data_IF_964331103516
#
_entry.id   IF_964331103516
#
_cell.length_a   1.000
_cell.length_b   1.000
_cell.length_c   1.000
_cell.angle_alpha   90.00
_cell.angle_beta   90.00
_cell.angle_gamma   90.00
#
_symmetry.space_group_name_H-M   'P 1'
#
loop_
_entity.id
_entity.type
_entity.pdbx_description
1 polymer ?
#
# COMPACT_ATOMS: atom_id res chain seq x y z
N UNK A 1 4.80 0.87 -11.46
CA UNK A 1 3.85 1.19 -10.71
C UNK A 1 3.62 2.01 -9.76
N UNK A 2 2.01 2.44 -9.47
CA UNK A 2 2.24 3.73 -8.61
C UNK A 2 2.06 3.21 -6.97
N UNK A 3 2.89 4.07 -6.21
CA UNK A 3 3.50 3.64 -5.30
C UNK A 3 1.95 5.21 -4.36
N UNK A 4 1.79 4.36 -3.13
CA UNK A 4 0.94 5.07 -2.30
C UNK A 4 1.92 6.23 -1.61
N UNK A 5 1.41 7.09 -1.00
CA UNK A 5 2.24 8.11 -0.71
C UNK A 5 2.34 7.52 1.03
N UNK A 6 3.32 7.78 1.69
CA UNK A 6 3.64 7.15 3.28
C UNK A 6 2.74 7.80 3.63
N UNK A 7 2.72 9.16 4.24
CA UNK A 7 1.48 9.62 4.65
C UNK A 7 0.26 9.59 4.90
N UNK A 8 -0.11 9.21 3.57
CA UNK A 8 -1.42 8.51 3.16
C UNK A 8 -1.72 7.12 3.45
N UNK A 9 -0.80 6.21 3.29
CA UNK A 9 -0.55 4.94 4.25
C UNK A 9 -0.33 4.81 5.44
N UNK A 10 0.10 6.02 6.19
CA UNK A 10 0.37 6.25 7.54
C UNK A 10 -0.90 6.80 8.51
N UNK A 11 -1.84 7.55 7.69
CA UNK A 11 -3.42 7.95 7.70
C UNK A 11 -4.44 6.71 8.32
N UNK A 12 -4.07 5.58 6.88
CA UNK A 12 -5.02 5.07 6.84
C UNK A 12 -4.92 3.92 8.17
N UNK A 13 -3.33 3.36 8.01
CA UNK A 13 -2.52 2.89 9.18
C UNK A 13 -3.35 2.79 10.68
N UNK A 14 -3.21 4.38 10.94
CA UNK A 14 -3.61 4.82 12.27
C UNK A 14 -5.08 4.51 12.51
N UNK A 15 -5.67 4.97 11.14
CA UNK A 15 -7.98 4.30 11.36
C UNK A 15 -7.39 3.25 11.40
N UNK A 16 -6.91 2.21 11.00
CA UNK A 16 -7.45 0.68 10.69
C UNK A 16 -6.83 0.63 12.54
N UNK A 17 -5.84 0.86 13.15
CA UNK A 17 -5.58 0.44 14.58
C UNK A 17 -6.73 1.43 15.51
N UNK A 18 -7.52 2.41 15.30
CA UNK A 18 -8.37 2.90 15.61
C UNK A 18 -9.02 2.34 15.82
N UNK A 19 -10.01 1.95 14.75
CA UNK A 19 -11.45 0.96 14.44
C UNK A 19 -11.24 -0.28 14.81
N UNK A 20 -9.86 -1.24 15.00
CA UNK A 20 -9.54 -2.64 15.25
C UNK A 20 -10.20 -3.04 16.62
N UNK A 21 -10.34 -4.09 16.20
CA UNK A 21 -10.75 -5.06 17.61
C UNK A 21 -9.93 -5.17 18.92
N UNK A 22 -10.77 -4.30 19.59
CA UNK A 22 -9.96 -4.72 21.26
C UNK A 22 -8.91 -5.98 21.23
N UNK A 23 -9.69 -7.33 20.96
CA UNK A 23 -9.13 -8.57 20.63
C UNK A 23 -7.75 -8.36 19.84
N UNK A 24 -8.18 -7.75 18.87
CA UNK A 24 -6.83 -7.67 17.84
C UNK A 24 -6.17 -7.28 18.20
N UNK A 25 -6.41 -5.59 19.14
CA UNK A 25 -5.07 -4.93 19.83
C UNK A 25 -4.45 -5.59 21.14
N UNK A 26 -5.07 -6.15 21.66
CA UNK A 26 -4.43 -7.36 22.56
C UNK A 26 -3.79 -8.14 22.15
N UNK A 27 -3.87 -8.90 20.82
CA UNK A 27 -2.83 -10.27 20.64
C UNK A 27 -2.08 -9.73 19.73
N UNK A 28 -2.29 -8.10 19.26
CA UNK A 28 -1.15 -7.77 18.38
C UNK A 28 -0.07 -7.17 19.46
N UNK A 29 0.21 -7.50 20.96
CA UNK A 29 0.98 -7.05 21.93
C UNK A 29 1.16 -9.04 22.68
N UNK A 30 0.33 -9.94 21.96
CA UNK A 30 0.52 -11.44 22.83
C UNK A 30 2.40 -11.83 22.57
N UNK A 31 2.58 -12.43 23.68
CA UNK A 31 4.25 -13.14 23.51
C UNK A 31 3.81 -14.41 23.01
N UNK A 32 2.68 -15.03 22.22
CA UNK A 32 2.37 -16.41 21.45
C UNK A 32 2.62 -15.80 19.97
N UNK A 33 3.82 -15.77 19.30
CA UNK A 33 4.25 -15.71 17.85
C UNK A 33 3.06 -15.74 17.02
N UNK A 34 2.54 -16.98 17.56
CA UNK A 34 1.32 -17.35 16.47
C UNK A 34 0.01 -16.11 16.64
N UNK A 35 -0.44 -16.47 17.81
CA UNK A 35 -1.45 -14.97 18.08
C UNK A 35 -0.99 -13.93 17.79
N UNK A 36 0.35 -13.16 18.08
CA UNK A 36 0.45 -12.03 17.19
C UNK A 36 0.33 -12.12 15.58
N UNK A 37 0.98 -13.01 15.13
CA UNK A 37 0.99 -13.29 13.70
C UNK A 37 -0.30 -13.06 12.98
N UNK A 38 -1.25 -13.66 13.76
CA UNK A 38 -3.07 -13.96 13.24
C UNK A 38 -3.39 -12.41 13.69
N UNK A 39 -3.36 -11.89 14.26
CA UNK A 39 -3.69 -10.11 14.76
C UNK A 39 -2.99 -9.52 13.57
N UNK A 40 -2.08 -9.41 13.61
CA UNK A 40 -1.55 -8.37 12.28
C UNK A 40 -2.14 -8.57 10.90
N UNK A 41 -2.34 -10.16 10.65
CA UNK A 41 -2.58 -10.49 9.28
C UNK A 41 -4.34 -9.76 9.48
N UNK A 42 -4.68 -9.89 10.42
CA UNK A 42 -6.28 -9.60 10.96
C UNK A 42 -6.31 -7.67 10.65
N UNK A 43 -5.75 -6.96 11.09
CA UNK A 43 -5.13 -5.77 10.86
C UNK A 43 -4.72 -5.11 9.62
N UNK A 44 -4.32 -5.90 9.01
CA UNK A 44 -3.07 -5.83 7.35
C UNK A 44 -4.83 -5.92 6.24
N UNK A 45 -6.30 -7.11 6.59
CA UNK A 45 -7.14 -7.12 5.80
C UNK A 45 -7.76 -6.47 5.85
N UNK A 46 -8.25 -5.52 7.06
CA UNK A 46 -8.72 -4.48 7.49
C UNK A 46 -8.71 -2.88 7.39
N UNK A 47 -6.78 -2.81 7.03
CA UNK A 47 -5.76 -2.00 6.72
C UNK A 47 -6.43 -1.99 4.71
N UNK A 48 -6.40 -3.49 3.88
CA UNK A 48 -6.80 -3.48 2.61
C UNK A 48 -7.88 -2.98 2.36
N UNK A 49 -8.80 -3.62 2.91
CA UNK A 49 -10.44 -3.30 2.62
C UNK A 49 -10.68 -1.61 2.89
N UNK A 50 -9.52 -1.09 3.69
CA UNK A 50 -10.20 0.56 3.89
C UNK A 50 -9.05 1.24 2.64
N UNK A 51 -8.30 0.78 1.87
CA UNK A 51 -7.45 1.01 1.07
C UNK A 51 -7.85 0.98 -0.43
N UNK A 52 -8.84 -0.10 -0.44
CA UNK A 52 -9.87 -0.59 -1.74
C UNK A 52 -10.95 0.80 -2.41
N UNK A 53 -10.78 1.57 -1.39
CA UNK A 53 -12.06 2.99 -2.07
C UNK A 53 -10.25 3.91 -2.33
N UNK A 54 -9.28 3.66 -2.35
CA UNK A 54 -8.22 4.24 -2.72
C UNK A 54 -8.16 4.61 -4.20
N UNK A 55 -8.38 4.91 -5.50
CA UNK A 55 -8.07 4.75 -6.37
C UNK A 55 -6.22 5.48 -6.31
N UNK A 56 -5.40 4.93 -6.44
CA UNK A 56 -4.00 5.59 -6.69
C UNK A 56 -3.69 6.32 -7.97
N UNK A 57 -3.90 7.17 -7.58
CA UNK A 57 -3.40 8.07 -8.52
C UNK A 57 -2.47 8.41 -9.20
N UNK A 58 -1.84 7.75 -9.91
CA UNK A 58 -0.68 7.80 -10.92
C UNK A 58 -0.48 9.37 -11.12
N UNK A 59 0.51 10.12 -10.59
CA UNK A 59 0.38 11.38 -10.96
C UNK A 59 0.46 11.36 -12.33
N UNK A 60 0.27 11.51 -13.33
CA UNK A 60 0.00 11.82 -14.91
C UNK A 60 0.32 13.06 -15.57
N UNK A 61 0.70 14.02 -14.24
CA UNK A 61 1.23 15.70 -14.83
C UNK A 61 2.70 15.44 -15.17
N UNK A 62 2.99 14.98 -16.21
CA UNK A 62 4.33 15.25 -16.64
C UNK A 62 5.09 14.22 -17.86
N UNK A 63 4.31 14.46 -19.03
CA UNK A 63 4.64 14.60 -20.03
C UNK A 63 5.11 12.84 -20.60
N UNK A 64 4.49 12.71 -22.08
CA UNK A 64 5.03 11.39 -22.53
C UNK A 64 6.33 12.08 -22.90
N UNK A 65 7.41 11.75 -21.57
CA UNK A 65 8.84 11.96 -21.74
C UNK A 65 9.78 10.71 -22.06
N UNK A 66 9.81 10.10 -22.98
CA UNK A 66 11.06 9.17 -22.60
C UNK A 66 11.31 7.94 -21.79
N UNK A 67 10.55 7.34 -22.19
CA UNK A 67 10.76 6.16 -21.54
C UNK A 67 12.39 5.61 -21.72
N UNK A 68 13.41 5.53 -20.90
CA UNK A 68 14.44 5.20 -20.97
C UNK A 68 14.74 3.87 -21.67
N UNK A 69 14.78 3.94 -22.79
CA UNK A 69 15.27 1.97 -23.53
C UNK A 69 15.88 1.76 -22.46
N UNK A 70 15.78 0.27 -22.07
CA UNK A 70 16.66 -0.55 -21.41
C UNK A 70 17.52 -1.17 -22.25
N UNK A 71 17.48 -0.61 -23.35
CA UNK A 71 18.79 -1.11 -24.78
C UNK A 71 18.82 -0.24 -25.57
N UNK A 72 20.68 0.00 -25.33
CA UNK A 72 20.86 1.52 -26.56
C UNK A 72 20.94 0.87 -27.87
N UNK A 73 19.76 1.34 -28.49
CA UNK A 73 19.85 1.05 -29.46
C UNK A 73 18.27 0.93 -30.70
N UNK A 74 17.65 0.54 -29.51
CA UNK A 74 15.66 0.31 -29.96
C UNK A 74 14.87 1.46 -30.59
N UNK A 75 15.22 2.18 -31.73
CA UNK A 75 14.95 3.14 -33.03
C UNK A 75 13.31 2.77 -32.62
N UNK A 76 12.74 3.57 -32.14
CA UNK A 76 10.90 4.03 -31.84
C UNK A 76 10.74 3.97 -33.54
N UNK A 77 8.89 3.12 -33.07
CA UNK A 77 8.55 3.34 -34.52
C UNK A 77 8.09 4.26 -34.92
N UNK A 78 8.56 5.09 -36.07
CA UNK A 78 7.69 5.82 -37.07
C UNK A 78 6.44 5.72 -37.44
N UNK A 79 5.46 6.26 -36.83
CA UNK A 79 4.01 6.41 -37.31
C UNK A 79 2.91 6.57 -35.90
#
# INVERSE_FOLDING_TARGET
MPRISDDILLTHLEVALAVAPEHTLVRLNADDPRAQRSARVDLARHLVERMRGFTIESDSHGGAGAQSCLFPGDLSPIG
#
